data_IF_776226148138
#
_entry.id   IF_776226148138
#
_cell.length_a   1.000
_cell.length_b   1.000
_cell.length_c   1.000
_cell.angle_alpha   90.00
_cell.angle_beta   90.00
_cell.angle_gamma   90.00
#
_symmetry.space_group_name_H-M   'P 1'
#
loop_
_entity.id
_entity.type
_entity.pdbx_description
1 polymer ?
#
# COMPACT_ATOMS: atom_id res chain seq x y z
N UNK A 1 -9.18 9.12 -5.96
CA UNK A 1 -9.77 7.89 -5.96
C UNK A 1 -11.17 7.94 -5.38
N UNK A 2 -11.94 6.98 -5.54
CA UNK A 2 -13.34 7.44 -5.06
C UNK A 2 -13.69 6.37 -3.93
N UNK A 3 -14.91 6.52 -3.22
CA UNK A 3 -15.35 5.59 -2.89
C UNK A 3 -16.31 4.90 -3.66
N UNK A 4 -16.70 3.45 -3.83
CA UNK A 4 -17.54 2.88 -4.77
C UNK A 4 -18.65 2.72 -4.11
N UNK A 5 -19.33 2.96 -2.70
CA UNK A 5 -20.56 2.73 -2.49
C UNK A 5 -20.93 4.23 -2.72
N UNK A 6 -20.15 5.33 -2.25
CA UNK A 6 -20.86 6.73 -2.37
C UNK A 6 -20.60 7.75 -3.21
N UNK A 7 -19.83 7.14 -3.90
CA UNK A 7 -19.00 8.28 -5.33
C UNK A 7 -18.50 9.32 -5.00
N UNK A 8 -18.23 9.58 -3.33
CA UNK A 8 -17.24 10.95 -2.94
C UNK A 8 -16.02 10.42 -3.17
N UNK A 9 -15.17 11.36 -2.61
CA UNK A 9 -13.48 10.74 -2.51
C UNK A 9 -13.63 9.87 -1.60
N UNK A 10 -12.87 8.80 -1.41
CA UNK A 10 -12.19 7.86 -0.68
C UNK A 10 -12.10 8.31 0.59
N UNK A 11 -12.30 7.85 1.92
CA UNK A 11 -11.99 8.21 2.92
C UNK A 11 -10.60 7.09 3.02
N UNK A 12 -9.04 7.17 3.52
CA UNK A 12 -8.50 6.25 4.18
C UNK A 12 -7.53 6.89 4.71
N UNK A 13 -7.03 5.73 5.86
CA UNK A 13 -5.84 6.43 6.22
C UNK A 13 -4.65 6.17 5.80
N UNK A 14 -4.63 6.14 4.55
CA UNK A 14 -3.24 5.49 3.50
C UNK A 14 -2.71 6.52 3.58
N UNK A 15 -1.51 7.11 2.98
CA UNK A 15 -1.12 8.10 2.22
C UNK A 15 -0.43 7.71 0.80
N UNK A 16 -0.10 6.71 0.91
CA UNK A 16 0.37 6.61 -0.35
C UNK A 16 0.62 4.69 -0.43
N UNK A 17 0.30 4.15 -1.80
CA UNK A 17 0.64 2.52 -1.98
C UNK A 17 1.18 2.52 -3.00
N UNK A 18 2.25 1.91 -2.87
CA UNK A 18 3.34 0.83 -4.06
C UNK A 18 3.09 -0.82 -4.16
N UNK A 19 2.53 -0.83 -5.45
CA UNK A 19 2.58 -2.31 -5.67
C UNK A 19 3.03 -2.75 -6.76
N UNK A 20 4.69 -3.68 -6.53
CA UNK A 20 5.33 -3.85 -7.71
C UNK A 20 5.01 -5.63 -8.02
N UNK A 21 4.72 -5.56 -8.99
CA UNK A 21 4.73 -6.72 -9.76
C UNK A 21 5.43 -7.32 -11.25
N UNK A 22 4.82 -8.22 -11.76
CA UNK A 22 5.05 -8.64 -13.18
C UNK A 22 4.16 -7.75 -14.31
N UNK A 23 3.20 -7.15 -13.80
CA UNK A 23 1.75 -6.65 -14.66
C UNK A 23 1.50 -5.19 -14.86
N UNK A 24 2.19 -4.30 -15.34
CA UNK A 24 2.17 -2.79 -15.22
C UNK A 24 0.13 -2.38 -14.83
N UNK A 25 -0.41 -2.76 -15.47
CA UNK A 25 -1.89 -2.85 -15.60
C UNK A 25 -2.51 -3.87 -13.87
N UNK A 26 -2.46 -4.86 -13.95
CA UNK A 26 -2.68 -5.12 -12.44
C UNK A 26 -1.45 -4.49 -11.26
N UNK A 27 -0.38 -3.99 -11.12
CA UNK A 27 0.08 -3.35 -10.40
C UNK A 27 -0.69 -1.92 -10.40
N UNK A 28 -0.96 -1.13 -11.43
CA UNK A 28 -1.81 0.26 -11.62
C UNK A 28 -3.61 -0.15 -10.81
N UNK A 29 -4.24 -1.38 -10.82
CA UNK A 29 -5.61 -1.47 -10.61
C UNK A 29 -5.27 -1.99 -9.11
N UNK A 30 -4.27 -2.76 -8.68
CA UNK A 30 -4.06 -2.91 -7.17
C UNK A 30 -3.97 -1.86 -6.10
N UNK A 31 -2.78 -1.08 -6.82
CA UNK A 31 -2.41 0.00 -5.97
C UNK A 31 -4.04 0.86 -5.74
N UNK A 32 -5.01 1.36 -6.45
CA UNK A 32 -6.05 1.78 -6.17
C UNK A 32 -7.11 1.14 -5.08
N UNK A 33 -7.06 -0.79 -5.10
CA UNK A 33 -7.40 -0.95 -4.94
C UNK A 33 -7.24 -1.09 -2.98
N UNK A 34 -5.91 -1.17 -2.85
CA UNK A 34 -5.74 -1.21 -1.70
C UNK A 34 -5.41 -0.09 -0.73
N UNK A 35 -5.43 1.23 -1.48
CA UNK A 35 -5.50 2.64 -0.81
C UNK A 35 -6.67 2.70 -0.49
N UNK A 36 -8.33 2.60 -1.41
CA UNK A 36 -9.23 2.63 -0.92
C UNK A 36 -9.84 1.57 0.54
N UNK A 37 -8.97 0.18 0.06
CA UNK A 37 -9.28 -0.31 1.75
C UNK A 37 -8.74 -0.09 2.27
N UNK A 38 -7.59 0.53 2.48
CA UNK A 38 -7.15 1.14 3.69
C UNK A 38 -6.25 0.22 4.53
N UNK A 39 -5.62 0.56 5.57
CA UNK A 39 -4.70 -0.10 6.06
C UNK A 39 -5.02 -1.38 7.09
N UNK A 40 -6.23 -1.32 6.87
CA UNK A 40 -6.94 -2.58 8.06
C UNK A 40 -7.23 -3.78 7.17
N UNK A 41 -7.11 -3.63 5.86
CA UNK A 41 -7.00 -5.08 4.88
C UNK A 41 -5.64 -5.06 4.20
N UNK A 42 -4.64 -4.59 4.89
CA UNK A 42 -2.89 -4.74 4.25
C UNK A 42 -2.66 -6.42 4.92
N UNK A 43 -3.00 -6.63 5.61
CA UNK A 43 -2.23 -8.08 5.77
C UNK A 43 -2.29 -9.45 4.74
N UNK A 44 -3.54 -9.02 3.90
CA UNK A 44 -3.94 -9.66 2.96
C UNK A 44 -3.27 -9.41 1.93
N UNK A 45 -2.79 -8.40 1.23
CA UNK A 45 -1.60 -7.77 0.10
C UNK A 45 -0.42 -8.26 0.60
N UNK A 46 0.15 -7.95 1.93
CA UNK A 46 1.60 -7.91 2.45
C UNK A 46 1.63 -9.55 2.29
N UNK A 47 0.73 -10.39 2.41
CA UNK A 47 1.35 -12.11 2.48
C UNK A 47 1.07 -12.17 1.20
N UNK A 48 0.90 -11.55 -0.26
CA UNK A 48 0.69 -12.40 -1.47
C UNK A 48 1.85 -12.76 -2.30
N UNK A 49 2.18 -13.84 -2.61
CA UNK A 49 3.38 -14.38 -3.35
C UNK A 49 3.67 -13.27 -4.62
N UNK A 50 2.84 -13.22 -5.18
CA UNK A 50 2.57 -12.56 -6.78
C UNK A 50 3.17 -11.04 -6.34
N UNK A 51 2.77 -10.20 -5.78
CA UNK A 51 2.77 -9.13 -5.79
C UNK A 51 3.87 -8.74 -4.21
N UNK A 52 3.87 -7.47 -4.55
CA UNK A 52 5.16 -7.09 -2.89
C UNK A 52 4.24 -5.76 -3.18
N UNK A 53 3.89 -5.56 -1.56
CA UNK A 53 3.60 -3.96 -1.72
C UNK A 53 4.06 -3.30 -0.76
N UNK A 54 4.54 -1.73 -0.68
CA UNK A 54 4.50 -0.95 -0.09
C UNK A 54 3.12 0.51 0.57
N UNK A 55 2.78 0.05 1.54
CA UNK A 55 2.19 1.45 2.19
C UNK A 55 2.47 2.12 3.34
N UNK A 56 2.31 3.23 3.21
CA UNK A 56 2.25 4.37 4.10
C UNK A 56 1.56 4.66 4.60
N UNK A 57 0.74 5.29 5.87
CA UNK A 57 0.00 5.81 6.86
C UNK A 57 0.52 7.33 6.74
N UNK A 58 -0.90 8.41 7.36
CA UNK A 58 -0.85 9.30 7.72
C UNK A 58 0.41 9.27 8.92
N UNK A 59 0.83 8.68 9.73
CA UNK A 59 1.83 8.38 10.90
C UNK A 59 3.09 7.84 10.40
N UNK A 60 3.24 7.95 9.02
CA UNK A 60 4.77 7.69 8.38
C UNK A 60 5.14 6.69 8.81
N UNK A 61 4.14 5.66 9.35
CA UNK A 61 4.13 4.62 9.51
C UNK A 61 4.20 3.59 7.87
N UNK A 62 5.47 2.86 7.68
CA UNK A 62 5.67 1.70 6.30
C UNK A 62 5.18 0.28 6.77
N UNK A 63 4.67 -0.16 5.61
CA UNK A 63 4.07 -1.00 5.78
C UNK A 63 4.69 -1.78 4.41
N UNK A 64 5.24 -3.07 4.70
CA UNK A 64 5.71 -4.15 3.47
C UNK A 64 6.19 -5.47 3.46
N UNK A 65 5.87 -5.74 2.15
CA UNK A 65 5.77 -7.36 2.03
C UNK A 65 7.33 -7.94 2.75
N UNK A 66 7.21 -8.76 3.39
CA UNK A 66 8.86 -9.63 3.94
C UNK A 66 9.89 -9.33 2.90
N UNK A 67 9.02 -10.26 1.58
CA UNK A 67 9.77 -10.11 0.24
C UNK A 67 11.21 -8.74 -0.16
N UNK A 68 10.28 -7.28 -0.06
CA UNK A 68 10.60 -6.75 -0.34
C UNK A 68 11.14 -5.39 0.68
N UNK A 69 11.19 -5.80 2.17
CA UNK A 69 12.00 -5.46 3.29
C UNK A 69 13.39 -5.40 3.15
N UNK A 70 13.94 -5.88 2.89
CA UNK A 70 15.86 -6.39 2.40
C UNK A 70 16.59 -5.20 1.67
N UNK A 71 15.01 -4.97 0.63
CA UNK A 71 15.72 -4.12 -0.87
C UNK A 71 15.22 -3.02 -0.61
N UNK A 72 14.52 -1.93 0.41
CA UNK A 72 13.97 -0.83 0.71
C UNK A 72 15.03 0.04 1.77
N UNK A 73 14.76 0.74 2.04
CA UNK A 73 15.66 1.88 3.41
C UNK A 73 15.08 3.05 3.87
N UNK A 74 14.95 3.40 4.93
CA UNK A 74 14.08 4.80 5.16
C UNK A 74 15.14 5.86 5.09
N UNK A 75 15.24 6.65 4.20
CA UNK A 75 15.81 7.74 4.04
C UNK A 75 15.65 8.99 4.67
N UNK A 76 14.33 9.09 5.24
CA UNK A 76 13.40 10.41 5.54
C UNK A 76 13.52 9.80 7.57
N UNK A 77 13.47 10.41 8.69
CA UNK A 77 13.68 9.96 10.17
C UNK A 77 11.92 10.22 10.32
N UNK A 78 10.69 10.84 9.60
CA UNK A 78 9.38 10.97 10.00
C UNK A 78 8.75 9.66 9.87
N UNK A 79 9.67 8.69 8.89
CA UNK A 79 9.19 7.32 8.30
C UNK A 79 9.69 6.07 9.45
N UNK A 80 8.66 5.21 9.84
CA UNK A 80 9.25 3.72 10.18
C UNK A 80 8.57 2.70 9.80
N UNK A 81 9.47 1.67 9.69
CA UNK A 81 8.64 0.40 9.29
C UNK A 81 7.71 0.26 11.05
N UNK A 82 6.86 -0.79 10.75
CA UNK A 82 5.81 -1.04 11.51
C UNK A 82 6.83 -2.65 12.05
#
# INVERSE_FOLDING_TARGET
MFDLTTGYPCETDLVSVTVVGQSGIETDFLSTCIFIGGSGELDRWLSDEDIEVIAIDENGVVYCSDSIKSRISISDDKFRFE
#
